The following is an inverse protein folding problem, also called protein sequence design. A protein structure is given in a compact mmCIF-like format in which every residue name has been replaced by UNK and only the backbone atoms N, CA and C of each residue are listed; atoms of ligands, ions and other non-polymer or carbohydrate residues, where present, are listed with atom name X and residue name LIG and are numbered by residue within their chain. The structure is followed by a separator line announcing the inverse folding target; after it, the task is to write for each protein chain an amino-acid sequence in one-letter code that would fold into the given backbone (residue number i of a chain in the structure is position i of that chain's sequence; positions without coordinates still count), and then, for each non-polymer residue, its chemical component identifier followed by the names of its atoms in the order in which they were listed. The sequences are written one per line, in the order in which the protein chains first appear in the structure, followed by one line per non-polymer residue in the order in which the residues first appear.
data_IF_983495126870
#
_entry.id   IF_983495126870
#
_cell.length_a   1.000
_cell.length_b   1.000
_cell.length_c   1.000
_cell.angle_alpha   90.00
_cell.angle_beta   90.00
_cell.angle_gamma   90.00
#
_symmetry.space_group_name_H-M   'P 1'
#
loop_
_entity.id
_entity.type
_entity.pdbx_description
1 polymer ?
#
# COMPACT_ATOMS: atom_id res chain seq x y z
N UNK A 1 -11.37 15.47 2.78
CA UNK A 1 -10.42 15.67 1.94
C UNK A 1 -9.26 14.11 2.18
N UNK A 2 -8.85 13.50 1.47
CA UNK A 2 -7.73 12.38 1.98
C UNK A 2 -6.51 13.10 2.13
N UNK A 3 -5.79 12.27 3.74
CA UNK A 3 -4.39 12.57 3.49
C UNK A 3 -3.61 11.51 3.26
N UNK A 4 -2.38 11.89 2.71
CA UNK A 4 -1.36 10.96 2.08
C UNK A 4 -0.45 11.06 3.47
N UNK A 5 0.79 10.28 3.68
CA UNK A 5 2.09 10.47 4.21
C UNK A 5 2.89 9.02 3.16
N UNK A 6 4.00 9.53 3.53
CA UNK A 6 5.05 8.79 2.86
C UNK A 6 6.44 8.91 3.65
N UNK A 7 7.08 8.41 4.57
CA UNK A 7 8.73 8.14 5.16
C UNK A 7 9.12 7.05 4.90
N UNK A 8 10.79 7.65 4.17
CA UNK A 8 11.79 6.83 3.76
C UNK A 8 13.33 7.01 4.41
N UNK A 9 13.34 6.22 4.96
CA UNK A 9 14.72 6.28 5.82
C UNK A 9 16.16 5.58 5.34
N UNK A 10 16.93 6.40 4.92
CA UNK A 10 18.14 6.56 4.42
C UNK A 10 19.15 6.17 5.30
N UNK A 11 19.15 6.61 6.73
CA UNK A 11 19.89 5.93 7.80
C UNK A 11 18.98 4.41 8.36
N UNK A 12 19.94 3.40 8.11
CA UNK A 12 19.19 2.17 8.69
C UNK A 12 19.52 2.49 10.32
N UNK A 13 19.90 3.37 10.75
CA UNK A 13 20.12 2.86 12.44
C UNK A 13 18.45 3.70 13.49
N UNK A 14 17.96 4.06 12.33
CA UNK A 14 16.34 4.47 12.08
C UNK A 14 15.40 3.32 12.07
N UNK A 15 15.90 2.13 11.26
CA UNK A 15 14.92 1.28 10.74
C UNK A 15 14.21 0.42 12.19
N UNK A 16 14.67 0.82 12.83
CA UNK A 16 13.88 0.14 14.14
C UNK A 16 13.02 0.98 14.85
N UNK A 17 12.73 2.52 14.41
CA UNK A 17 11.73 3.61 15.19
C UNK A 17 10.95 3.83 13.87
N UNK A 18 10.92 3.35 12.64
CA UNK A 18 10.51 3.50 11.52
C UNK A 18 8.61 3.90 11.89
N UNK A 19 8.16 2.60 12.82
CA UNK A 19 6.41 3.09 13.15
C UNK A 19 6.26 4.23 14.42
N UNK A 20 7.37 4.21 15.04
CA UNK A 20 7.28 5.61 16.21
C UNK A 20 7.01 7.42 15.41
N UNK A 21 7.83 6.92 14.40
CA UNK A 21 8.19 8.44 13.36
C UNK A 21 6.75 7.92 12.81
N UNK A 22 6.56 7.46 11.93
CA UNK A 22 5.51 7.55 10.91
C UNK A 22 4.27 7.56 11.80
N UNK A 23 3.84 6.94 12.73
CA UNK A 23 2.77 7.08 13.33
C UNK A 23 2.24 8.41 13.63
N UNK A 24 2.76 9.80 14.59
CA UNK A 24 2.22 11.13 14.16
C UNK A 24 1.76 11.33 12.87
N UNK A 25 2.81 11.14 11.67
CA UNK A 25 2.45 12.12 10.74
C UNK A 25 1.25 10.97 10.12
N UNK A 26 0.99 10.08 10.14
CA UNK A 26 -0.24 9.69 9.75
C UNK A 26 -1.40 9.88 10.78
N UNK A 27 -1.28 9.63 12.19
CA UNK A 27 -2.73 10.56 13.15
C UNK A 27 -2.60 12.34 12.87
N UNK A 28 -2.03 12.96 12.57
CA UNK A 28 -1.76 14.26 12.16
C UNK A 28 -2.78 14.93 10.87
N UNK A 29 -3.43 13.45 9.70
CA UNK A 29 -4.22 13.92 8.69
C UNK A 29 -5.35 13.38 9.10
N UNK A 30 -5.87 13.01 10.55
CA UNK A 30 -6.75 12.52 11.13
C UNK A 30 -8.17 12.96 10.46
N UNK A 31 -7.77 14.72 10.86
CA UNK A 31 -8.68 15.76 10.58
C UNK A 31 -8.99 15.74 8.80
N UNK A 32 -8.58 15.21 7.88
CA UNK A 32 -8.32 14.89 6.61
C UNK A 32 -9.38 13.52 6.03
N UNK A 33 -9.52 12.75 7.06
CA UNK A 33 -9.87 11.26 6.55
C UNK A 33 -10.03 10.56 7.61
N UNK A 34 -11.15 10.73 8.43
CA UNK A 34 -11.50 10.00 10.00
C UNK A 34 -12.58 8.81 9.50
N UNK A 35 -12.90 8.51 8.30
CA UNK A 35 -13.33 7.36 7.79
C UNK A 35 -12.71 5.74 8.32
N UNK A 36 -11.70 5.58 7.31
CA UNK A 36 -10.90 4.68 7.14
C UNK A 36 -9.60 5.02 6.89
N UNK A 37 -8.75 4.34 7.51
CA UNK A 37 -6.72 4.69 7.34
C UNK A 37 -5.96 3.22 7.12
N UNK A 38 -4.72 2.85 6.58
CA UNK A 38 -4.04 1.84 6.04
C UNK A 38 -2.81 2.26 6.04
N UNK A 39 -1.53 1.50 5.82
CA UNK A 39 -0.55 1.71 5.83
C UNK A 39 -0.05 0.25 5.19
N UNK A 40 1.20 0.69 4.23
CA UNK A 40 2.02 -0.64 3.68
C UNK A 40 3.26 -0.28 4.52
N UNK A 41 3.85 -0.94 4.89
CA UNK A 41 5.49 -1.26 5.14
C UNK A 41 6.42 -2.09 4.81
N UNK A 42 7.57 -2.14 4.50
CA UNK A 42 8.42 -2.52 3.85
C UNK A 42 9.66 -3.24 4.83
N UNK A 43 8.98 -4.19 5.24
CA UNK A 43 10.71 -5.14 5.92
C UNK A 43 10.31 -6.12 6.06
N UNK A 44 11.34 -6.80 6.87
CA UNK A 44 11.55 -8.34 7.05
C UNK A 44 11.28 -9.17 5.42
N UNK A 45 12.18 -8.37 4.50
CA UNK A 45 12.25 -9.43 3.27
C UNK A 45 12.65 -11.18 3.75
N UNK A 46 11.38 -11.98 3.01
CA UNK A 46 11.53 -13.32 2.49
C UNK A 46 12.60 -13.83 2.00
N UNK A 47 12.93 -15.14 2.03
CA UNK A 47 14.21 -15.49 1.84
C UNK A 47 13.84 -15.69 -0.09
N UNK A 48 15.14 -15.52 -1.01
CA UNK A 48 14.58 -16.19 -2.37
C UNK A 48 14.30 -17.43 -2.49
N UNK A 49 12.61 -17.56 -3.08
CA UNK A 49 11.68 -18.54 -3.38
C UNK A 49 10.85 -18.52 -2.27
N UNK A 50 10.48 -17.57 -1.58
CA UNK A 50 9.43 -17.70 -0.89
C UNK A 50 8.63 -16.26 -1.05
N UNK A 51 7.07 -16.03 -1.04
CA UNK A 51 6.23 -15.11 -0.85
C UNK A 51 5.68 -14.91 -0.06
N UNK A 52 5.42 -13.47 0.87
CA UNK A 52 4.52 -13.10 1.27
C UNK A 52 3.27 -12.16 0.95
N UNK A 53 2.51 -13.17 1.78
CA UNK A 53 1.08 -12.15 1.57
C UNK A 53 0.25 -11.49 2.91
N UNK A 54 0.01 -10.65 2.54
CA UNK A 54 -0.57 -9.87 3.57
C UNK A 54 -2.55 -10.14 3.09
N UNK A 55 -3.09 -10.91 4.32
CA UNK A 55 -4.44 -11.09 4.23
C UNK A 55 -5.41 -10.40 5.41
N UNK A 56 -6.85 -10.46 4.74
CA UNK A 56 -7.97 -9.99 5.75
C UNK A 56 -8.63 -10.08 5.75
N UNK A 57 -9.65 -10.62 7.13
CA UNK A 57 -10.92 -11.12 6.80
C UNK A 57 -11.53 -10.35 7.54
N UNK A 58 -12.98 -10.15 7.62
CA UNK A 58 -14.09 -9.25 8.20
C UNK A 58 -14.57 -9.64 9.43
N UNK A 59 -14.23 -10.90 9.74
CA UNK A 59 -14.25 -11.37 11.47
C UNK A 59 -13.07 -11.42 12.56
N UNK A 60 -13.29 -10.18 13.22
CA UNK A 60 -11.98 -10.47 14.20
C UNK A 60 -11.43 -11.56 14.85
N UNK A 61 -12.61 -12.43 15.02
CA UNK A 61 -12.35 -14.24 15.81
C UNK A 61 -12.07 -14.78 14.83
N UNK A 62 -12.09 -14.69 13.71
CA UNK A 62 -11.26 -15.56 12.38
C UNK A 62 -9.92 -16.30 12.80
N UNK A 63 -10.28 -17.77 12.42
CA UNK A 63 -9.37 -18.62 12.89
C UNK A 63 -8.27 -18.88 11.82
N UNK A 64 -7.43 -18.53 11.77
CA UNK A 64 -6.32 -18.37 10.70
C UNK A 64 -5.43 -20.27 10.67
N UNK A 65 -5.76 -20.41 11.46
CA UNK A 65 -4.84 -21.80 11.94
C UNK A 65 -5.78 -23.07 10.58
N UNK A 66 -6.78 -23.19 10.37
CA UNK A 66 -7.23 -23.65 8.88
C UNK A 66 -6.80 -23.25 8.13
N UNK A 67 -6.42 -21.79 7.36
CA UNK A 67 -5.35 -21.57 6.11
C UNK A 67 -4.44 -22.40 6.20
N UNK A 68 -3.54 -21.91 7.18
CA UNK A 68 -1.97 -22.50 6.98
C UNK A 68 -2.29 -24.08 7.45
N UNK A 69 -3.32 -24.98 7.78
CA UNK A 69 -3.61 -26.39 7.50
C UNK A 69 -3.47 -26.82 6.19
N UNK A 70 -5.03 -25.80 5.70
CA UNK A 70 -5.29 -26.61 4.57
C UNK A 70 -4.23 -26.06 2.62
N UNK A 71 -3.94 -24.88 3.28
CA UNK A 71 -2.73 -24.59 2.34
C UNK A 71 -1.59 -25.02 2.15
N UNK A 72 -0.75 -25.55 3.10
CA UNK A 72 0.22 -26.58 3.56
C UNK A 72 -0.06 -28.06 2.80
N UNK A 73 -1.37 -28.52 3.35
CA UNK A 73 -1.51 -29.67 2.90
C UNK A 73 -1.81 -29.58 1.26
N UNK A 74 -2.96 -28.87 0.43
CA UNK A 74 -3.09 -28.87 -0.91
C UNK A 74 -2.21 -28.52 -1.86
N UNK A 75 -1.27 -27.20 -1.29
CA UNK A 75 -0.44 -26.76 -2.30
C UNK A 75 1.37 -27.55 -2.13
N UNK A 76 1.03 -28.55 -1.03
CA UNK A 76 2.97 -29.32 -0.15
C UNK A 76 3.83 -28.34 -0.38
N UNK A 77 3.55 -27.27 0.46
CA UNK A 77 4.60 -25.76 0.63
C UNK A 77 4.26 -26.23 2.32
N UNK A 78 5.56 -24.90 2.53
CA UNK A 78 5.80 -24.75 3.59
C UNK A 78 4.87 -23.73 3.26
N UNK A 79 4.28 -23.36 5.04
CA UNK A 79 3.03 -22.23 5.39
C UNK A 79 3.44 -22.02 7.12
N UNK A 80 3.84 -20.33 7.08
CA UNK A 80 4.20 -19.57 8.45
C UNK A 80 3.02 -18.61 8.36
N UNK A 81 2.25 -18.02 9.45
CA UNK A 81 1.27 -17.56 9.59
C UNK A 81 1.76 -15.81 11.10
N UNK A 82 1.73 -14.93 10.63
CA UNK A 82 1.50 -14.03 11.94
C UNK A 82 -0.12 -13.66 11.73
N UNK A 83 -0.70 -13.66 12.86
CA UNK A 83 -2.05 -13.13 13.01
C UNK A 83 -1.78 -11.22 13.74
N UNK A 84 -2.30 -10.59 13.20
CA UNK A 84 -2.47 -9.14 13.88
C UNK A 84 -4.03 -8.66 13.45
N UNK A 85 -4.65 -8.52 14.33
CA UNK A 85 -5.95 -8.20 14.74
C UNK A 85 -6.76 -8.75 13.34
N UNK A 86 -7.93 -8.31 12.48
CA UNK A 86 -8.39 -8.71 11.46
C UNK A 86 -7.55 -9.19 10.36
N UNK A 87 -6.19 -9.17 10.38
CA UNK A 87 -4.99 -9.09 9.17
C UNK A 87 -4.36 -10.64 9.61
N UNK A 88 -3.27 -11.33 9.04
CA UNK A 88 -2.68 -12.15 8.89
C UNK A 88 -1.45 -12.01 7.49
N UNK A 89 -0.37 -12.13 8.55
CA UNK A 89 1.26 -12.02 7.33
C UNK A 89 1.23 -13.65 7.44
N UNK A 90 1.11 -14.34 5.56
CA UNK A 90 1.34 -15.59 5.30
C UNK A 90 2.34 -15.28 4.46
N UNK A 91 3.59 -16.00 4.98
CA UNK A 91 4.54 -16.78 4.20
C UNK A 91 4.71 -18.22 4.01
N UNK A 92 5.26 -18.15 2.57
CA UNK A 92 5.18 -19.61 2.04
C UNK A 92 6.20 -19.45 1.15
N UNK A 93 6.47 -20.73 0.54
CA UNK A 93 7.30 -21.45 -0.59
C UNK A 93 6.57 -21.58 -1.88
N UNK A 94 5.32 -21.74 -1.97
CA UNK A 94 4.15 -22.10 -3.05
C UNK A 94 4.54 -21.11 -4.02
N UNK A 95 4.41 -21.19 -5.36
CA UNK A 95 4.10 -20.60 -6.32
C UNK A 95 2.95 -19.34 -6.00
N UNK A 96 3.20 -17.77 -6.30
CA UNK A 96 2.54 -16.85 -6.11
C UNK A 96 0.63 -17.31 -6.81
N UNK A 97 0.95 -17.80 -8.14
CA UNK A 97 -0.28 -17.54 -8.39
C UNK A 97 -1.01 -19.39 -8.28
N UNK A 98 -0.29 -20.19 -7.74
CA UNK A 98 -1.00 -20.92 -7.29
C UNK A 98 -1.86 -20.88 -5.80
N UNK A 99 -1.10 -19.60 -5.20
CA UNK A 99 -1.85 -19.27 -3.88
C UNK A 99 -2.73 -18.45 -3.96
N UNK A 100 -2.77 -17.71 -5.13
CA UNK A 100 -3.87 -16.76 -5.17
C UNK A 100 -5.14 -17.52 -6.37
N UNK A 101 -5.08 -18.30 -6.93
CA UNK A 101 -5.75 -19.26 -7.62
C UNK A 101 -6.47 -20.36 -6.75
N UNK A 102 -5.60 -20.64 -5.91
CA UNK A 102 -6.25 -21.08 -4.48
C UNK A 102 -7.64 -20.46 -3.48
N UNK A 103 -6.82 -19.24 -3.27
CA UNK A 103 -7.76 -18.92 -2.11
C UNK A 103 -9.00 -17.93 -3.09
N UNK A 104 -9.24 -17.67 -4.43
CA UNK A 104 -10.05 -17.38 -5.48
C UNK A 104 -10.95 -18.37 -5.77
N UNK A 105 -10.58 -19.74 -5.30
CA UNK A 105 -11.46 -20.89 -6.03
C UNK A 105 -12.19 -21.59 -4.90
N UNK A 106 -13.35 -21.10 -5.14
CA UNK A 106 -14.61 -21.04 -4.08
C UNK A 106 -15.32 -22.52 -3.59
N UNK A 107 -14.65 -22.99 -5.15
CA UNK A 107 -14.58 -24.64 -5.08
C UNK A 107 -13.38 -25.71 -4.41
N UNK A 108 -12.36 -25.02 -4.44
CA UNK A 108 -11.05 -25.70 -3.49
C UNK A 108 -10.90 -25.31 -2.19
N UNK A 109 -11.79 -24.04 -1.81
CA UNK A 109 -11.03 -23.13 -0.32
C UNK A 109 -12.54 -24.26 0.87
N UNK A 110 -12.28 -24.26 1.75
CA UNK A 110 -13.09 -24.40 2.65
C UNK A 110 -14.26 -23.27 3.14
N UNK A 111 -15.44 -23.31 3.38
CA UNK A 111 -16.59 -22.01 2.96
C UNK A 111 -15.75 -21.17 4.01
N UNK A 112 -14.78 -21.68 5.00
CA UNK A 112 -14.60 -20.56 6.11
C UNK A 112 -13.45 -19.85 5.46
N UNK A 113 -12.87 -20.27 4.93
CA UNK A 113 -11.64 -19.55 3.93
C UNK A 113 -12.14 -18.47 3.03
N UNK A 114 -13.66 -18.93 2.26
CA UNK A 114 -14.10 -18.26 1.10
C UNK A 114 -14.12 -16.64 0.96
N UNK A 115 -14.44 -15.55 2.63
CA UNK A 115 -14.17 -14.40 2.82
C UNK A 115 -12.90 -13.97 2.74
N UNK A 116 -11.58 -14.75 2.63
CA UNK A 116 -10.63 -14.15 2.94
C UNK A 116 -10.11 -13.42 1.97
N UNK A 117 -9.46 -11.52 1.97
CA UNK A 117 -8.98 -10.89 1.07
C UNK A 117 -7.60 -11.24 0.65
N UNK A 118 -7.35 -11.12 -0.45
CA UNK A 118 -5.28 -10.94 -0.53
C UNK A 118 -4.70 -9.17 -0.62
N UNK A 119 -4.80 -8.61 0.29
CA UNK A 119 -4.34 -6.98 0.24
C UNK A 119 -3.17 -6.64 -0.24
N UNK A 120 -1.88 -7.61 -0.47
CA UNK A 120 -1.32 -7.25 -0.92
C UNK A 120 0.11 -8.41 -1.05
N UNK A 121 1.27 -8.88 -1.97
CA UNK A 121 2.17 -9.86 -1.75
C UNK A 121 2.91 -9.17 -2.33
N UNK A 122 4.31 -9.63 -2.14
CA UNK A 122 5.72 -10.15 -2.26
C UNK A 122 6.58 -10.41 -1.69
N UNK A 123 7.85 -9.89 -1.60
CA UNK A 123 9.09 -10.57 -0.42
C UNK A 123 9.28 -9.30 1.02
N UNK A 124 8.44 -8.22 0.79
CA UNK A 124 8.98 -7.23 2.00
C UNK A 124 7.82 -6.61 2.66
N UNK A 125 6.82 -6.48 1.27
CA UNK A 125 5.53 -5.48 1.48
C UNK A 125 4.86 -6.30 2.95
N UNK A 126 4.34 -5.14 3.96
CA UNK A 126 3.39 -5.90 4.40
C UNK A 126 2.02 -4.72 4.70
N UNK A 127 0.48 -4.67 4.06
CA UNK A 127 -0.44 -4.02 4.49
C UNK A 127 -1.36 -4.30 5.77
N UNK A 128 -1.81 -3.28 6.20
CA UNK A 128 -2.80 -3.13 7.41
C UNK A 128 -3.71 -1.99 7.13
N UNK A 129 -4.66 -1.95 7.03
CA UNK A 129 -5.94 -1.29 6.33
C UNK A 129 -6.96 -1.45 7.19
N UNK A 130 -7.70 -0.50 7.59
CA UNK A 130 -8.70 -0.63 8.74
C UNK A 130 -10.08 0.65 8.33
N UNK A 131 -11.35 0.15 9.17
CA UNK A 131 -12.20 1.37 8.65
C UNK A 131 -12.06 1.84 10.47
N UNK A 132 -12.19 3.36 10.25
CA UNK A 132 -11.57 3.76 11.38
C UNK A 132 -11.16 5.07 11.36
N UNK A 133 -10.48 5.52 12.47
CA UNK A 133 -9.19 6.89 12.66
C UNK A 133 -8.37 6.73 12.21
N UNK A 134 -7.17 6.66 11.83
CA UNK A 134 -5.98 6.13 12.02
C UNK A 134 -4.82 5.85 13.47
N UNK A 135 -5.65 6.29 14.26
CA UNK A 135 -5.46 6.13 16.26
C UNK A 135 -5.70 4.56 16.44
N UNK A 136 -6.79 4.53 16.11
CA UNK A 136 -7.03 3.64 16.08
C UNK A 136 -6.86 2.36 15.14
N UNK A 137 -6.63 2.18 14.09
CA UNK A 137 -6.08 1.51 13.24
C UNK A 137 -4.46 1.19 13.66
N UNK A 138 -3.78 2.43 14.23
CA UNK A 138 -2.18 2.05 14.46
C UNK A 138 -2.07 1.22 15.88
N UNK A 139 -3.23 1.42 16.76
CA UNK A 139 -3.33 0.63 17.78
C UNK A 139 -3.55 -0.53 17.64
N UNK A 140 -4.73 -1.32 17.14
CA UNK A 140 -5.34 -2.35 16.48
C UNK A 140 -4.67 -3.53 15.86
N UNK A 141 -3.25 -2.32 15.18
CA UNK A 141 -1.96 -3.72 14.50
C UNK A 141 -0.77 -3.07 15.08
N UNK A 142 -0.59 -2.53 16.31
CA UNK A 142 0.78 -2.64 16.95
C UNK A 142 1.92 -2.02 16.12
N UNK A 143 1.34 -0.80 15.12
CA UNK A 143 2.16 -0.73 14.36
C UNK A 143 3.09 0.58 14.82
N UNK A 144 2.86 1.17 16.10
CA UNK A 144 4.10 2.06 16.57
C UNK A 144 5.87 1.30 16.72
N UNK A 145 5.65 0.07 17.23
CA UNK A 145 7.10 -1.46 16.87
C UNK A 145 7.25 -1.14 15.90
N UNK A 146 6.65 -1.29 14.88
CA UNK A 146 7.14 -1.58 13.41
C UNK A 146 8.46 -1.28 12.87
N UNK A 147 9.31 -1.86 12.55
CA UNK A 147 10.43 -1.88 11.89
C UNK A 147 11.02 -1.95 10.56
N UNK A 148 11.45 -0.81 9.57
CA UNK A 148 11.37 -1.33 8.22
C UNK A 148 12.20 -0.27 7.49
N UNK A 149 12.42 -0.59 6.15
CA UNK A 149 13.27 0.60 5.61
C UNK A 149 11.97 2.29 4.81
N UNK A 150 11.19 2.03 4.82
CA UNK A 150 9.83 2.98 4.32
C UNK A 150 8.50 2.46 4.89
N UNK A 151 7.41 3.54 4.93
CA UNK A 151 6.25 3.14 5.16
C UNK A 151 5.33 4.52 4.11
N UNK A 152 4.28 4.02 3.78
CA UNK A 152 3.82 5.10 2.89
C UNK A 152 1.54 4.64 3.88
N UNK A 153 1.27 5.72 3.78
CA UNK A 153 0.16 5.55 4.50
C UNK A 153 -1.03 6.37 4.01
N UNK A 154 -2.12 6.43 4.38
CA UNK A 154 -3.68 7.20 4.29
C UNK A 154 -5.08 7.05 4.89
N UNK A 155 -5.03 8.29 5.42
CA UNK A 155 -6.41 8.48 5.62
C UNK A 155 -7.61 9.21 4.46
N UNK A 156 -8.68 8.15 4.83
CA UNK A 156 -9.76 8.23 3.79
C UNK A 156 -10.87 9.21 4.47
N UNK A 157 -11.13 9.86 3.34
CA UNK A 157 -13.06 10.60 3.96
C UNK A 157 -13.68 10.44 2.39
N UNK A 158 -14.72 9.22 2.75
CA UNK A 158 -15.23 8.39 2.12
C UNK A 158 -16.38 9.88 1.19
N UNK A 159 -16.31 9.83 0.41
CA UNK A 159 -17.37 11.05 -0.48
C UNK A 159 -18.94 10.31 -1.05
N UNK A 160 -18.49 9.37 -1.86
CA UNK A 160 -19.83 8.46 -2.72
C UNK A 160 -19.82 6.92 -2.30
N UNK A 161 -18.62 6.24 -1.73
CA UNK A 161 -18.38 4.55 -1.53
C UNK A 161 -18.37 4.49 -0.24
N UNK A 162 -19.19 3.18 0.01
CA UNK A 162 -18.92 2.41 1.35
C UNK A 162 -17.53 2.97 1.71
N UNK A 163 -17.82 2.87 3.37
CA UNK A 163 -16.63 2.75 3.97
C UNK A 163 -16.77 1.31 4.56
N UNK A 164 -15.71 0.96 4.04
CA UNK A 164 -14.96 -0.77 3.95
C UNK A 164 -13.58 -1.14 4.09
N UNK A 165 -13.09 -1.93 4.83
CA UNK A 165 -11.69 -2.28 4.99
C UNK A 165 -11.03 -2.64 3.58
N UNK A 166 -12.11 -3.67 2.63
CA UNK A 166 -11.38 -3.56 1.16
C UNK A 166 -11.34 -1.90 0.57
N UNK A 167 -12.14 -1.24 0.45
CA UNK A 167 -12.36 0.20 -0.25
C UNK A 167 -11.09 1.07 0.53
N UNK A 168 -10.69 0.51 1.87
CA UNK A 168 -9.10 1.63 2.16
C UNK A 168 -8.08 1.32 1.37
N UNK A 169 -7.12 2.73 1.41
CA UNK A 169 -5.94 2.30 0.67
C UNK A 169 -4.78 1.34 2.14
N UNK A 170 -3.69 1.41 1.93
CA UNK A 170 -3.29 1.43 0.49
C UNK A 170 -3.86 0.22 -0.72
N UNK A 171 -3.46 0.69 -2.32
CA UNK A 171 -3.99 -1.18 -3.05
C UNK A 171 -2.58 -1.38 -3.59
N UNK A 172 -1.89 -2.86 -3.22
CA UNK A 172 -1.62 -3.29 -4.03
C UNK A 172 -1.76 -4.06 -4.86
N UNK A 173 -1.24 -4.44 -6.34
CA UNK A 173 -1.74 -5.01 -7.76
C UNK A 173 -1.05 -6.08 -8.45
N UNK A 174 0.47 -5.66 -7.10
CA UNK A 174 2.06 -6.52 -7.82
C UNK A 174 2.31 -6.71 -6.93
N UNK A 175 3.39 -7.62 -6.88
CA UNK A 175 4.72 -8.06 -5.90
C UNK A 175 5.12 -6.97 -5.13
N UNK A 176 5.39 -6.40 -4.36
CA UNK A 176 6.09 -5.36 -3.43
C UNK A 176 5.67 -4.16 -4.00
N UNK A 177 4.21 -3.91 -4.95
CA UNK A 177 4.14 -2.64 -5.17
C UNK A 177 2.83 -1.86 -4.84
N UNK A 178 2.76 -1.17 -4.09
CA UNK A 178 1.64 -0.55 -3.60
C UNK A 178 1.02 1.05 -4.04
N UNK A 179 0.40 1.40 -3.78
CA UNK A 179 0.13 2.97 -3.92
C UNK A 179 -1.24 3.35 -2.81
N UNK A 180 -1.00 4.68 -2.33
CA UNK A 180 -1.93 5.50 -2.39
C UNK A 180 -2.12 6.52 -2.85
N UNK A 181 -3.36 7.29 -2.97
CA UNK A 181 -4.17 7.98 -3.56
C UNK A 181 -4.81 9.14 -3.75
N UNK A 182 -4.67 10.62 -3.30
CA UNK A 182 -5.25 12.08 -3.14
C UNK A 182 -5.72 12.32 -4.43
N UNK A 183 -7.10 12.67 -4.91
CA UNK A 183 -7.52 12.74 -6.09
C UNK A 183 -8.40 11.89 -6.72
N UNK A 184 -8.63 11.84 -8.65
CA UNK A 184 -9.68 10.91 -8.89
C UNK A 184 -9.33 10.76 -9.91
N UNK A 185 -9.44 9.72 -10.51
CA UNK A 185 -8.86 9.67 -12.03
C UNK A 185 -10.79 9.45 -12.51
N UNK A 186 -10.92 10.35 -13.91
CA UNK A 186 -11.89 10.64 -14.44
C UNK A 186 -11.74 9.31 -15.77
N UNK A 187 -11.07 8.95 -16.14
CA UNK A 187 -10.82 7.85 -16.96
C UNK A 187 -10.92 6.11 -16.77
N UNK A 188 -11.21 5.58 -15.23
CA UNK A 188 -10.97 4.97 -14.35
C UNK A 188 -11.59 3.83 -14.89
N UNK A 189 -13.10 3.90 -15.32
CA UNK A 189 -13.78 3.13 -16.18
C UNK A 189 -13.40 2.14 -17.08
N UNK A 190 -12.57 3.77 -18.09
CA UNK A 190 -12.14 2.55 -19.58
C UNK A 190 -10.87 2.02 -19.00
N UNK A 191 -10.21 2.80 -18.69
CA UNK A 191 -8.64 2.05 -17.87
C UNK A 191 -9.30 0.51 -17.29
N UNK A 192 -10.19 -0.01 -16.54
CA UNK A 192 -10.61 -1.06 -16.32
C UNK A 192 -10.79 -1.91 -16.91
N UNK A 193 -11.62 -1.53 -18.00
CA UNK A 193 -12.32 -2.39 -19.13
C UNK A 193 -11.13 -2.93 -19.94
N UNK A 194 -9.86 -1.86 -20.35
CA UNK A 194 -9.22 -2.48 -21.04
C UNK A 194 -8.20 -2.97 -20.25
N UNK A 195 -7.69 -2.98 -19.09
CA UNK A 195 -6.92 -3.54 -18.11
C UNK A 195 -7.68 -5.18 -17.58
N UNK A 196 -9.10 -5.33 -17.30
CA UNK A 196 -9.30 -6.90 -17.75
C UNK A 196 -9.83 -7.52 -18.53
N UNK A 197 -9.44 -7.04 -20.00
CA UNK A 197 -9.18 -7.87 -21.53
C UNK A 197 -7.91 -8.52 -21.59
N UNK A 198 -6.51 -7.53 -20.63
CA UNK A 198 -5.23 -8.17 -20.01
C UNK A 198 -5.23 -9.03 -19.16
N UNK A 199 -6.47 -9.25 -18.29
CA UNK A 199 -6.20 -10.73 -17.92
C UNK A 199 -6.80 -10.30 -16.18
N UNK A 200 -6.19 -9.15 -15.87
CA UNK A 200 -6.34 -8.52 -14.59
C UNK A 200 -8.03 -8.56 -13.67
N UNK A 201 -8.18 -8.29 -13.07
CA UNK A 201 -9.12 -8.81 -11.78
C UNK A 201 -9.14 -7.52 -10.97
N UNK A 202 -10.23 -6.91 -10.89
CA UNK A 202 -10.23 -6.20 -9.75
C UNK A 202 -11.10 -7.01 -8.70
N UNK A 203 -10.78 -6.17 -7.26
CA UNK A 203 -12.31 -6.19 -6.06
C UNK A 203 -12.57 -5.07 -5.85
N UNK A 204 -12.27 -4.15 -5.83
CA UNK A 204 -13.07 -3.01 -5.90
C UNK A 204 -13.35 -2.09 -6.85
N UNK A 205 -14.43 -0.84 -6.63
CA UNK A 205 -14.97 0.27 -7.14
C UNK A 205 -13.91 1.19 -7.62
N UNK A 206 -12.70 1.16 -6.73
CA UNK A 206 -12.04 2.34 -6.60
C UNK A 206 -11.23 2.61 -7.59
N UNK A 207 -10.68 3.90 -7.76
CA UNK A 207 -9.92 4.33 -8.90
C UNK A 207 -8.65 4.08 -8.88
N UNK A 208 -8.01 4.21 -7.61
CA UNK A 208 -6.64 4.07 -7.18
C UNK A 208 -6.11 2.39 -7.28
N UNK A 209 -6.97 1.80 -7.25
CA UNK A 209 -6.72 0.10 -8.08
C UNK A 209 -6.93 0.13 -9.30
N UNK A 210 -7.75 1.10 -9.87
CA UNK A 210 -7.19 0.47 -11.40
C UNK A 210 -6.17 1.56 -11.63
N UNK A 211 -5.37 2.59 -11.24
CA UNK A 211 -4.27 3.20 -10.93
C UNK A 211 -2.85 2.14 -10.88
N UNK A 212 -3.34 1.34 -9.48
CA UNK A 212 -2.19 0.55 -9.01
C UNK A 212 -2.25 -0.85 -10.26
N UNK A 213 -3.53 -1.26 -10.84
CA UNK A 213 -3.39 -2.24 -11.79
C UNK A 213 -2.36 -1.36 -13.13
N UNK A 214 -2.81 -0.88 -13.58
CA UNK A 214 -1.99 -0.22 -14.59
C UNK A 214 -0.38 -0.39 -14.94
N UNK A 215 -0.25 0.46 -13.53
CA UNK A 215 1.38 0.15 -13.01
C UNK A 215 2.18 -0.94 -13.24
N UNK A 216 0.98 -2.03 -12.72
CA UNK A 216 1.61 -3.33 -12.91
C UNK A 216 1.51 -3.98 -13.95
N UNK A 217 0.50 -3.85 -14.87
CA UNK A 217 0.42 -3.79 -16.90
C UNK A 217 1.64 -3.55 -17.20
N UNK A 218 1.79 -2.26 -16.93
CA UNK A 218 3.15 -1.70 -17.66
C UNK A 218 4.42 -2.38 -17.27
N UNK A 219 4.78 -2.63 -15.93
CA UNK A 219 6.14 -3.31 -15.08
C UNK A 219 5.34 -4.85 -15.75
N UNK A 220 4.70 -5.40 -15.80
CA UNK A 220 4.74 -7.03 -16.46
C UNK A 220 4.99 -6.72 -18.30
N UNK A 221 4.87 -5.63 -18.50
CA UNK A 221 5.47 -5.63 -19.92
C UNK A 221 6.64 -5.22 -20.44
N UNK A 222 7.63 -5.13 -19.07
CA UNK A 222 8.90 -4.92 -19.53
C UNK A 222 9.40 -3.65 -19.17
N UNK A 223 8.17 -2.85 -18.78
CA UNK A 223 8.53 -1.27 -18.38
C UNK A 223 9.59 -0.74 -16.87
N UNK A 224 10.42 -0.05 -17.14
CA UNK A 224 10.68 0.42 -15.44
C UNK A 224 9.75 0.99 -14.51
N UNK A 225 9.68 1.12 -13.02
CA UNK A 225 8.56 2.10 -13.10
C UNK A 225 8.61 3.43 -13.27
N UNK A 226 9.78 4.03 -13.86
CA UNK A 226 9.60 5.66 -14.28
C UNK A 226 8.94 5.30 -15.35
N UNK A 227 9.35 4.82 -16.06
CA UNK A 227 8.65 4.81 -17.52
C UNK A 227 7.16 4.38 -17.46
N UNK A 228 6.43 3.35 -16.19
CA UNK A 228 5.42 3.39 -16.42
C UNK A 228 5.04 4.64 -15.22
N UNK A 229 5.09 5.38 -14.82
CA UNK A 229 4.99 6.73 -14.10
C UNK A 229 4.92 7.71 -15.22
N UNK A 230 5.77 7.21 -16.22
CA UNK A 230 5.85 8.50 -17.30
C UNK A 230 4.43 7.95 -18.06
N UNK A 231 4.23 7.04 -18.33
CA UNK A 231 3.04 6.60 -19.50
C UNK A 231 1.84 7.05 -18.61
N UNK A 232 1.96 7.00 -16.99
CA UNK A 232 0.81 7.13 -16.28
C UNK A 232 0.14 8.50 -16.46
N UNK A 233 1.19 9.85 -16.66
CA UNK A 233 1.09 10.75 -16.28
C UNK A 233 0.53 11.07 -17.64
N UNK A 234 0.30 10.76 -18.69
CA UNK A 234 0.21 11.04 -20.16
C UNK A 234 -0.95 10.14 -20.25
N UNK A 235 -1.41 9.10 -19.68
CA UNK A 235 -1.91 8.39 -20.13
C UNK A 235 -3.20 8.11 -19.07
N UNK A 236 -3.44 8.32 -17.77
CA UNK A 236 -3.62 8.61 -16.67
C UNK A 236 -4.57 9.66 -16.35
N UNK A 237 -6.54 10.17 -16.80
CA UNK A 237 -7.29 10.81 -16.98
C UNK A 237 -7.17 11.53 -15.39
N UNK A 238 -7.14 12.71 -15.29
CA UNK A 238 -7.71 13.66 -13.57
C UNK A 238 -6.68 14.24 -13.28
N UNK A 239 -7.32 14.20 -11.66
CA UNK A 239 -6.02 15.17 -11.08
C UNK A 239 -5.47 14.21 -9.68
N UNK A 240 -4.41 14.49 -9.44
CA UNK A 240 -4.08 13.49 -8.20
C UNK A 240 -2.58 13.49 -8.26
N UNK A 241 -2.46 12.97 -6.76
CA UNK A 241 -1.27 12.81 -6.34
C UNK A 241 -0.90 11.34 -5.84
N UNK A 242 0.35 10.64 -5.92
CA UNK A 242 0.42 9.26 -5.78
C UNK A 242 1.73 9.49 -5.04
N UNK A 243 1.84 8.51 -4.14
CA UNK A 243 2.81 7.74 -3.67
C UNK A 243 3.04 6.25 -3.18
N UNK A 244 3.89 5.86 -4.25
CA UNK A 244 4.02 4.65 -4.58
C UNK A 244 5.25 3.92 -3.32
N UNK A 245 5.07 2.86 -3.07
CA UNK A 245 5.73 2.05 -2.45
C UNK A 245 6.23 0.96 -3.39
N UNK A 246 7.90 0.28 -3.39
CA UNK A 246 8.26 -0.63 -4.22
C UNK A 246 8.98 -1.41 -2.73
N UNK A 247 9.74 -2.34 -3.47
CA UNK A 247 10.51 -3.45 -2.61
C UNK A 247 11.53 -2.38 -1.93
N UNK A 248 12.06 -1.34 -2.82
CA UNK A 248 13.54 -0.58 -2.33
C UNK A 248 13.32 0.50 -1.94
N UNK A 249 11.86 1.48 -2.47
CA UNK A 249 12.00 2.79 -1.90
C UNK A 249 10.67 3.27 -2.31
N UNK A 250 10.28 4.47 -2.44
CA UNK A 250 9.45 4.78 -3.02
C UNK A 250 9.44 6.34 -3.75
N UNK A 251 8.21 6.45 -4.41
CA UNK A 251 8.06 7.27 -5.57
C UNK A 251 7.04 8.61 -5.30
N UNK A 252 7.11 9.24 -5.68
CA UNK A 252 5.84 10.07 -5.51
C UNK A 252 5.74 11.14 -7.17
N UNK A 253 4.77 11.14 -7.57
CA UNK A 253 4.17 12.34 -8.88
C UNK A 253 3.10 12.85 -8.87
N UNK A 254 3.02 13.91 -9.11
CA UNK A 254 1.88 14.71 -9.07
C UNK A 254 1.32 14.71 -11.07
N UNK A 255 0.17 14.74 -11.14
CA UNK A 255 -0.50 15.34 -12.62
C UNK A 255 -0.43 16.58 -12.89
N UNK A 256 -0.38 16.64 -14.26
CA UNK A 256 -0.18 18.26 -14.57
C UNK A 256 -0.90 19.34 -14.13
N UNK A 257 -1.95 18.74 -13.83
CA UNK A 257 -3.00 20.07 -13.00
C UNK A 257 -2.33 20.53 -11.53
N UNK A 258 -1.67 19.91 -10.47
CA UNK A 258 -1.12 19.77 -9.65
C UNK A 258 -1.95 20.03 -8.94
N UNK A 259 -3.24 19.96 -8.55
CA UNK A 259 -4.47 20.65 -7.40
C UNK A 259 -4.50 20.24 -6.00
N UNK A 260 -4.22 18.87 -6.31
CA UNK A 260 -3.74 17.96 -5.25
C UNK A 260 -2.65 18.65 -4.20
N UNK A 261 -2.65 19.02 -3.30
CA UNK A 261 -1.61 19.51 -1.84
C UNK A 261 -0.59 18.16 -1.83
N UNK A 262 0.91 18.44 -1.75
CA UNK A 262 1.72 17.35 -1.40
C UNK A 262 3.25 18.67 -1.30
N UNK A 263 3.70 17.88 -0.11
CA UNK A 263 4.74 18.68 0.32
C UNK A 263 6.02 17.37 0.49
N UNK A 264 7.04 17.64 -0.10
CA UNK A 264 8.12 16.80 0.36
C UNK A 264 9.45 17.00 1.17
N UNK A 265 10.29 16.56 2.29
CA UNK A 265 11.32 17.24 2.75
C UNK A 265 12.16 16.27 2.81
N UNK A 266 13.24 16.58 2.68
CA UNK A 266 14.38 15.65 2.71
C UNK A 266 15.64 16.21 3.97
N UNK A 267 16.53 15.46 4.54
CA UNK A 267 17.43 15.53 5.49
C UNK A 267 18.48 13.75 5.08
N UNK A 268 19.42 14.73 5.87
CA UNK A 268 20.73 12.97 5.17
C UNK A 268 20.16 12.09 6.29
N UNK A 269 19.29 11.86 6.79
CA UNK A 269 19.13 10.63 7.69
C UNK A 269 17.27 9.98 7.02
N UNK A 270 16.80 10.76 6.19
CA UNK A 270 15.65 10.62 6.19
C UNK A 270 14.52 11.33 4.94
N UNK A 271 13.43 11.12 4.33
CA UNK A 271 12.84 11.40 3.23
C UNK A 271 11.28 11.66 3.55
N UNK A 272 10.52 12.21 3.36
CA UNK A 272 9.29 12.49 3.68
C UNK A 272 8.49 12.76 2.90
N UNK A 273 7.12 12.80 2.64
CA UNK A 273 6.07 13.11 1.89
C UNK A 273 4.46 12.96 2.65
N UNK A 274 3.71 14.19 2.74
CA UNK A 274 2.84 14.29 3.22
C UNK A 274 1.96 15.32 2.21
N UNK A 275 0.87 14.99 2.74
CA UNK A 275 -0.47 16.05 2.21
C UNK A 275 -0.17 17.66 2.98
N UNK A 276 0.28 17.52 4.05
CA UNK A 276 0.57 19.00 4.53
C UNK A 276 1.69 19.16 5.35
N UNK A 277 2.40 19.61 5.34
CA UNK A 277 3.59 20.37 6.35
C UNK A 277 3.50 19.79 7.61
N UNK A 278 2.75 20.11 8.18
CA UNK A 278 2.11 19.49 9.70
C UNK A 278 2.48 18.44 10.18
N UNK A 279 2.54 17.34 9.32
CA UNK A 279 2.56 15.96 9.44
C UNK A 279 3.85 15.96 9.32
N UNK A 280 5.05 16.12 8.72
CA UNK A 280 6.38 16.02 8.49
C UNK A 280 7.05 17.07 9.88
N UNK A 281 6.29 17.89 10.27
CA UNK A 281 7.07 18.48 11.02
C UNK A 281 6.94 18.10 12.78
N UNK A 282 6.30 16.67 13.09
CA UNK A 282 6.54 15.79 13.75
C UNK A 282 7.98 14.96 13.60
N UNK A 283 8.76 15.17 12.40
CA UNK A 283 9.87 14.21 12.09
C UNK A 283 11.15 15.05 12.88
N UNK A 284 11.63 14.54 14.07
CA UNK A 284 12.81 14.71 14.13
C UNK A 284 14.08 15.52 13.13
N UNK A 285 14.30 16.79 13.23
CA UNK A 285 14.90 17.00 12.10
C UNK A 285 14.78 17.64 11.50
N UNK A 286 13.29 18.09 10.76
CA UNK A 286 12.27 18.60 10.25
C UNK A 286 12.64 20.17 9.81
N UNK A 287 13.69 20.70 10.85
CA UNK A 287 13.23 22.09 11.15
C UNK A 287 14.49 22.48 10.05
N UNK A 288 15.46 21.39 10.06
CA UNK A 288 16.58 21.75 9.10
C UNK A 288 16.43 20.73 7.55
N UNK A 289 15.18 20.57 7.36
CA UNK A 289 14.88 19.94 6.16
C UNK A 289 15.41 20.80 4.97
N UNK A 290 15.23 20.36 4.00
CA UNK A 290 15.15 20.79 2.83
C UNK A 290 13.58 20.38 2.41
N UNK A 291 12.56 21.48 2.07
CA UNK A 291 11.47 21.54 1.83
C UNK A 291 10.89 21.75 0.55
N UNK A 292 9.89 21.39 0.10
CA UNK A 292 9.43 21.72 -1.41
C UNK A 292 8.20 21.07 -1.77
N UNK A 293 7.58 21.90 -2.90
CA UNK A 293 6.43 21.07 -2.82
C UNK A 293 6.42 20.41 -4.10
N UNK A 294 6.67 19.21 -4.89
CA UNK A 294 6.45 18.23 -5.98
C UNK A 294 5.85 19.32 -6.95
N UNK A 295 6.78 19.40 -7.96
CA UNK A 295 6.70 20.24 -9.57
C UNK A 295 5.33 19.34 -10.08
N UNK A 296 4.53 19.86 -10.68
CA UNK A 296 3.76 19.08 -11.89
C UNK A 296 4.50 18.04 -12.73
N UNK A 297 3.59 17.30 -13.32
CA UNK A 297 4.47 16.03 -13.88
C UNK A 297 6.04 15.47 -14.15
N UNK A 298 6.29 15.53 -12.64
CA UNK A 298 7.53 15.15 -11.93
C UNK A 298 7.82 13.95 -11.35
N UNK A 299 8.76 13.11 -11.57
CA UNK A 299 8.77 12.04 -10.62
C UNK A 299 10.07 12.07 -9.99
N UNK A 300 9.59 11.94 -8.64
CA UNK A 300 10.67 11.97 -7.79
C UNK A 300 10.66 10.20 -7.36
N UNK A 301 11.51 9.92 -7.17
CA UNK A 301 12.18 8.33 -6.61
C UNK A 301 13.31 8.75 -5.29
N UNK A 302 13.42 7.44 -4.28
CA UNK A 302 14.16 7.26 -3.59
C UNK A 302 14.27 5.86 -3.07
N UNK A 303 15.62 4.98 -3.21
CA UNK A 303 15.83 3.96 -2.98
C UNK A 303 15.93 2.92 -4.54
N UNK A 304 15.90 3.75 -5.30
CA UNK A 304 15.24 2.63 -6.39
C UNK A 304 16.49 3.39 -7.46
N UNK A 305 17.39 2.32 -7.73
CA UNK A 305 18.23 2.81 -8.79
C UNK A 305 17.80 1.52 -10.65
#
# INVERSE_FOLDING_TARGET
MCGIVGLYLKNSELQAQLGSMFQPMLVEMSSRGPDSAGVAIYRNPVESGQTKFSLAHDDPDFSWETLETELAATLQCSVSIKTVGTHCILVTDADEAKVVRWLKNSQSVPDVLAEIRIVGSGQSIEIFKEVGPPETVYEQFNLSHASGTHMIGHTRMATESAVTTAGSHPFATGADLCLVHNGSLSNHNILRRNLEHEGIRFQTENDTEVAGAYLTWKLRSGATLRQALEDGIRELDGFYTFCIGTQNGFAVVRDPIACKHAVLAETEDWVAMATEFRAIAHLRGSENAEIWEPEPSTIYTWGEE
#
